data_IF_993601940520
#
_entry.id   IF_993601940520
#
_cell.length_a   1.000
_cell.length_b   1.000
_cell.length_c   1.000
_cell.angle_alpha   90.00
_cell.angle_beta   90.00
_cell.angle_gamma   90.00
#
_symmetry.space_group_name_H-M   'P 1'
#
loop_
_entity.id
_entity.type
_entity.pdbx_description
1 polymer ?
#
# COMPACT_ATOMS: atom_id res chain seq x y z
N UNK A 1 -49.05 16.35 -6.85
CA UNK A 1 -47.83 16.49 -7.65
C UNK A 1 -46.42 15.74 -6.75
N UNK A 2 -46.26 14.65 -7.41
CA UNK A 2 -45.14 13.77 -6.41
C UNK A 2 -43.98 14.41 -7.15
N UNK A 3 -42.98 15.27 -6.39
CA UNK A 3 -41.79 15.42 -6.38
C UNK A 3 -40.91 14.06 -6.04
N UNK A 4 -40.35 13.62 -6.85
CA UNK A 4 -39.53 12.84 -7.13
C UNK A 4 -37.67 13.22 -6.66
N UNK A 5 -37.83 12.83 -5.90
CA UNK A 5 -36.16 13.45 -5.22
C UNK A 5 -35.33 11.93 -6.00
N UNK A 6 -34.54 12.94 -6.69
CA UNK A 6 -33.37 12.21 -7.88
C UNK A 6 -32.46 12.04 -6.32
N UNK A 7 -32.34 10.74 -5.79
CA UNK A 7 -30.88 11.00 -4.74
C UNK A 7 -30.04 10.50 -6.37
N UNK A 8 -29.13 11.61 -6.07
CA UNK A 8 -28.00 12.09 -6.27
C UNK A 8 -27.32 10.30 -5.79
N UNK A 9 -26.90 9.40 -6.19
CA UNK A 9 -25.98 8.43 -6.33
C UNK A 9 -25.06 9.22 -5.59
N UNK A 10 -24.45 9.21 -4.24
CA UNK A 10 -22.73 9.25 -4.06
C UNK A 10 -22.16 8.40 -4.80
N UNK A 11 -21.25 9.25 -5.73
CA UNK A 11 -20.63 8.66 -6.49
C UNK A 11 -19.20 7.96 -5.26
N UNK A 12 -18.93 6.62 -5.80
CA UNK A 12 -17.87 5.88 -5.28
C UNK A 12 -16.60 7.11 -5.67
N UNK A 13 -16.02 6.98 -4.44
CA UNK A 13 -14.65 8.25 -4.33
C UNK A 13 -13.63 6.66 -4.48
N UNK A 14 -12.42 6.86 -5.18
CA UNK A 14 -11.63 5.41 -5.33
C UNK A 14 -9.96 6.04 -4.73
N UNK A 15 -10.21 6.76 -4.02
CA UNK A 15 -8.98 7.46 -3.24
C UNK A 15 -8.49 6.52 -2.51
N UNK A 16 -9.30 6.13 -1.28
CA UNK A 16 -9.28 5.48 -0.06
C UNK A 16 -10.27 4.08 -0.63
N UNK A 17 -10.19 3.41 -1.21
CA UNK A 17 -11.16 2.32 -1.42
C UNK A 17 -10.81 0.61 -1.07
N UNK A 18 -8.97 0.78 -1.42
CA UNK A 18 -8.30 -0.60 -1.12
C UNK A 18 -7.08 -0.28 -0.03
N UNK A 19 -7.19 -1.50 0.72
CA UNK A 19 -6.20 -1.14 2.09
C UNK A 19 -4.55 -1.54 1.21
N UNK A 20 -4.23 -2.30 -0.18
CA UNK A 20 -2.98 -2.63 -0.74
C UNK A 20 -2.80 -1.87 -1.59
N UNK A 21 -3.70 -1.47 -2.59
CA UNK A 21 -3.91 -0.82 -3.60
C UNK A 21 -4.23 0.53 -3.80
N UNK A 22 -4.12 1.15 -4.71
CA UNK A 22 -4.20 2.47 -4.71
C UNK A 22 -5.58 3.17 -6.06
N UNK A 23 -6.20 4.00 -5.62
CA UNK A 23 -7.46 4.11 -6.91
C UNK A 23 -6.99 5.50 -7.41
N UNK A 24 -7.35 5.82 -8.63
CA UNK A 24 -6.89 7.14 -9.19
C UNK A 24 -7.60 8.28 -8.96
N UNK A 25 -8.71 8.74 -8.11
CA UNK A 25 -9.12 9.95 -7.60
C UNK A 25 -8.17 10.62 -6.43
N UNK A 26 -8.27 11.73 -6.45
CA UNK A 26 -7.23 13.08 -5.73
C UNK A 26 -8.01 14.11 -5.53
N UNK A 27 -8.90 13.62 -4.89
CA UNK A 27 -10.05 14.67 -3.73
C UNK A 27 -10.08 16.12 -5.13
N UNK A 28 -10.85 17.07 -4.42
CA UNK A 28 -11.00 18.52 -5.21
C UNK A 28 -10.19 19.38 -4.45
N UNK A 29 -9.65 20.58 -5.14
CA UNK A 29 -8.39 21.94 -5.07
C UNK A 29 -9.14 22.17 -3.39
N UNK A 30 -8.19 22.40 -2.42
CA UNK A 30 -8.35 22.82 -1.20
C UNK A 30 -8.45 21.55 -0.05
N UNK A 31 -9.21 20.00 -0.74
CA UNK A 31 -9.42 19.50 0.19
C UNK A 31 -8.34 19.26 1.08
N UNK A 32 -8.46 18.47 2.35
CA UNK A 32 -7.16 18.38 3.29
C UNK A 32 -7.52 16.83 3.94
N UNK A 33 -6.75 16.21 4.58
CA UNK A 33 -7.29 15.30 5.14
C UNK A 33 -5.86 15.06 6.12
N UNK A 34 -6.06 14.23 7.23
CA UNK A 34 -5.17 13.22 8.00
C UNK A 34 -5.71 11.98 8.38
N UNK A 35 -4.50 10.71 7.94
CA UNK A 35 -4.70 10.06 8.17
C UNK A 35 -3.72 9.28 9.23
N UNK A 36 -3.95 8.05 9.65
CA UNK A 36 -3.07 7.21 10.50
C UNK A 36 -3.73 5.50 9.95
N UNK A 37 -2.53 4.65 9.33
CA UNK A 37 -2.27 3.66 9.40
C UNK A 37 -1.45 2.72 10.08
N UNK A 38 -1.77 1.25 10.19
CA UNK A 38 -0.95 0.44 10.52
C UNK A 38 -0.71 -0.48 9.40
N UNK A 39 0.44 -1.19 8.88
CA UNK A 39 0.72 -2.22 8.42
C UNK A 39 1.49 -3.12 9.44
N UNK A 40 0.76 -4.52 9.65
CA UNK A 40 1.01 -5.63 10.59
C UNK A 40 1.85 -6.51 9.24
N UNK A 41 2.51 -7.19 9.64
CA UNK A 41 3.63 -8.45 8.71
C UNK A 41 4.00 -9.40 10.08
N UNK A 42 3.38 -10.56 9.27
CA UNK A 42 4.20 -11.89 9.99
C UNK A 42 4.06 -13.29 9.40
N UNK A 43 4.94 -13.87 10.08
CA UNK A 43 4.94 -15.84 9.65
C UNK A 43 6.03 -15.76 8.82
N UNK A 44 7.59 -15.15 9.22
CA UNK A 44 8.66 -15.93 8.38
C UNK A 44 9.21 -17.41 8.96
N UNK A 45 10.11 -17.89 8.58
CA UNK A 45 10.15 -19.63 9.24
C UNK A 45 11.92 -18.99 8.71
N UNK A 46 12.31 -20.51 9.81
CA UNK A 46 11.76 -20.70 11.58
C UNK A 46 11.89 -19.88 12.33
N UNK A 47 11.19 -20.05 13.29
CA UNK A 47 11.39 -18.80 14.44
C UNK A 47 9.55 -18.01 14.44
N UNK A 48 9.69 -17.16 15.07
CA UNK A 48 8.83 -16.01 15.55
C UNK A 48 9.07 -14.81 14.95
N UNK A 49 8.27 -14.15 13.73
CA UNK A 49 8.50 -12.74 13.17
C UNK A 49 6.71 -11.91 13.04
N UNK A 50 7.33 -11.09 13.77
CA UNK A 50 6.09 -10.13 13.61
C UNK A 50 6.95 -8.57 14.01
N UNK A 51 6.26 -7.86 12.65
CA UNK A 51 6.64 -6.41 12.10
C UNK A 51 5.62 -5.75 12.03
N UNK A 52 5.32 -4.21 12.71
CA UNK A 52 4.36 -3.36 12.50
C UNK A 52 5.00 -2.06 11.91
N UNK A 53 4.23 -0.89 11.30
CA UNK A 53 4.54 0.01 10.97
C UNK A 53 3.51 0.97 10.67
N UNK A 54 2.99 1.20 11.80
CA UNK A 54 2.60 2.69 12.19
C UNK A 54 2.57 3.76 11.57
N UNK A 55 1.71 4.68 10.64
CA UNK A 55 2.18 5.88 10.03
C UNK A 55 0.88 6.97 10.24
N UNK A 56 1.51 7.91 9.80
CA UNK A 56 0.74 9.40 10.56
C UNK A 56 1.04 10.37 9.03
N UNK A 57 -0.15 10.21 8.15
CA UNK A 57 -0.63 11.22 7.07
C UNK A 57 -0.73 12.30 6.64
N UNK A 58 -0.12 13.62 6.22
CA UNK A 58 -1.30 14.99 5.98
C UNK A 58 -1.50 14.79 4.73
N UNK A 59 -2.52 15.41 4.04
CA UNK A 59 -2.60 15.05 2.81
C UNK A 59 -3.23 16.24 2.57
N UNK A 60 -3.29 16.97 1.17
CA UNK A 60 -3.75 18.05 0.54
C UNK A 60 -3.63 18.28 -0.82
N UNK A 61 -4.71 18.74 -1.39
CA UNK A 61 -5.16 19.04 -3.09
C UNK A 61 -4.68 20.39 -3.37
N UNK A 62 -3.68 20.58 -3.85
CA UNK A 62 -3.08 21.96 -4.39
C UNK A 62 -3.88 22.73 -5.52
N UNK A 63 -4.09 21.57 -6.56
CA UNK A 63 -4.80 22.42 -7.84
C UNK A 63 -5.40 20.82 -8.43
N UNK A 64 -6.29 21.15 -9.20
CA UNK A 64 -6.82 20.42 -10.08
C UNK A 64 -6.12 19.56 -10.75
N UNK A 65 -6.78 17.85 -10.31
CA UNK A 65 -6.08 16.87 -10.40
C UNK A 65 -4.40 16.64 -9.73
N UNK A 66 -4.14 17.26 -8.63
CA UNK A 66 -2.89 17.05 -8.05
C UNK A 66 -2.96 16.59 -6.73
N UNK A 67 -2.31 15.32 -6.35
CA UNK A 67 -2.99 15.49 -4.67
C UNK A 67 -1.35 15.37 -4.26
N UNK A 68 -0.79 16.09 -3.61
CA UNK A 68 0.50 16.13 -2.36
C UNK A 68 0.19 15.60 -0.78
N UNK A 69 1.27 14.74 -0.34
CA UNK A 69 1.07 14.42 0.86
C UNK A 69 2.42 13.97 2.04
N UNK A 70 2.49 13.87 3.21
CA UNK A 70 3.54 13.70 3.66
C UNK A 70 3.13 12.55 4.78
N UNK A 71 3.88 11.76 4.77
CA UNK A 71 3.89 11.03 5.82
C UNK A 71 5.21 10.56 7.28
N UNK A 72 4.67 10.36 7.88
CA UNK A 72 5.87 10.12 9.25
C UNK A 72 5.33 8.64 9.57
N UNK A 73 6.24 7.53 9.61
CA UNK A 73 5.98 6.38 10.26
C UNK A 73 7.13 6.05 11.03
N UNK A 74 6.74 4.97 12.19
CA UNK A 74 7.03 4.21 13.05
C UNK A 74 7.49 2.47 12.60
N UNK A 75 8.15 2.20 13.14
CA UNK A 75 8.98 0.76 12.91
C UNK A 75 8.27 -0.44 14.42
N UNK A 76 7.57 -1.17 14.48
CA UNK A 76 8.25 -2.44 15.73
C UNK A 76 8.39 -3.77 15.22
N UNK A 77 9.70 -4.15 15.32
CA UNK A 77 9.92 -5.63 15.35
C UNK A 77 9.85 -6.19 16.65
N UNK A 78 9.12 -7.80 16.49
CA UNK A 78 9.01 -8.71 17.49
C UNK A 78 9.68 -10.08 16.64
N UNK A 79 11.51 -9.98 16.45
CA UNK A 79 11.71 -11.23 15.45
C UNK A 79 12.42 -12.51 16.89
N UNK A 80 12.29 -13.15 16.34
CA UNK A 80 12.52 -14.91 17.22
C UNK A 80 13.33 -15.74 16.57
N UNK A 81 14.48 -16.50 16.83
CA UNK A 81 14.93 -17.04 16.22
C UNK A 81 15.06 -17.51 14.24
N UNK A 82 14.86 -16.56 13.85
CA UNK A 82 14.79 -16.20 12.00
C UNK A 82 16.04 -16.41 11.43
N UNK A 83 16.36 -17.55 10.76
CA UNK A 83 17.50 -17.89 9.98
C UNK A 83 18.04 -16.08 8.91
N UNK A 84 19.40 -15.46 9.39
CA UNK A 84 19.78 -14.85 8.81
C UNK A 84 19.21 -13.71 9.47
N UNK A 85 18.44 -13.00 10.39
CA UNK A 85 18.16 -11.99 11.27
C UNK A 85 18.40 -12.25 12.81
N UNK A 86 18.77 -11.03 13.07
CA UNK A 86 18.67 -10.88 14.76
C UNK A 86 17.81 -11.44 15.85
N UNK A 87 17.90 -11.69 16.76
CA UNK A 87 16.59 -11.87 17.60
C UNK A 87 16.69 -10.26 18.04
N UNK A 88 15.00 -9.82 18.19
CA UNK A 88 14.92 -8.38 18.35
C UNK A 88 13.44 -7.98 18.50
N UNK A 89 13.51 -7.56 19.69
CA UNK A 89 12.18 -6.64 20.25
C UNK A 89 12.51 -5.38 20.53
N UNK A 90 12.39 -4.12 19.56
CA UNK A 90 12.03 -2.83 19.41
C UNK A 90 10.93 -2.27 18.65
N UNK A 91 11.00 -0.97 19.22
CA UNK A 91 10.15 0.04 18.49
C UNK A 91 11.19 1.82 18.11
N UNK A 92 10.82 1.87 16.84
CA UNK A 92 11.79 2.81 16.29
C UNK A 92 10.95 4.00 15.63
N UNK A 93 11.68 5.11 15.17
CA UNK A 93 11.24 5.77 14.11
C UNK A 93 11.76 5.19 13.09
N UNK A 94 10.77 4.98 11.61
CA UNK A 94 11.21 4.04 10.69
C UNK A 94 11.70 5.54 9.55
N UNK A 95 10.24 6.43 9.00
CA UNK A 95 10.78 7.21 7.57
C UNK A 95 9.95 8.18 7.65
N UNK A 96 10.29 8.88 6.99
CA UNK A 96 9.42 10.11 5.97
C UNK A 96 9.35 9.88 4.63
N UNK A 97 8.57 10.25 4.04
CA UNK A 97 8.30 10.13 3.13
C UNK A 97 6.93 11.47 2.13
N UNK A 98 7.14 11.71 1.02
CA UNK A 98 6.20 12.64 0.46
C UNK A 98 5.81 11.91 -0.81
N UNK A 99 4.40 12.14 -0.62
CA UNK A 99 3.79 11.43 -2.46
C UNK A 99 3.03 12.46 -2.76
N UNK A 100 3.35 12.32 -4.45
CA UNK A 100 2.31 12.92 -5.41
C UNK A 100 1.83 12.09 -6.62
N UNK A 101 0.46 11.86 -6.02
CA UNK A 101 -0.38 11.78 -7.16
C UNK A 101 -1.07 12.50 -7.94
N UNK A 102 -1.19 12.49 -9.31
CA UNK A 102 -1.10 13.54 -10.11
C UNK A 102 -2.29 12.09 -11.15
N UNK A 103 -3.56 12.77 -11.46
CA UNK A 103 -4.85 12.30 -12.66
C UNK A 103 -4.47 12.38 -13.96
N UNK A 104 -4.81 11.86 -14.86
CA UNK A 104 -4.00 11.96 -16.17
C UNK A 104 -5.42 11.70 -16.69
N UNK A 105 -6.35 10.92 -16.04
CA UNK A 105 -7.62 10.80 -17.11
C UNK A 105 -8.60 10.70 -15.85
N UNK A 106 -9.86 11.51 -15.83
CA UNK A 106 -10.82 11.41 -15.26
C UNK A 106 -11.77 10.61 -15.29
N UNK A 107 -12.20 9.74 -14.85
CA UNK A 107 -12.99 8.41 -14.70
C UNK A 107 -14.37 8.89 -15.07
N UNK A 108 -15.14 9.86 -14.89
CA UNK A 108 -16.31 10.19 -15.16
C UNK A 108 -16.27 10.65 -16.65
N UNK A 109 -15.52 11.30 -16.97
CA UNK A 109 -15.37 11.68 -18.72
C UNK A 109 -14.90 10.73 -19.35
N UNK A 110 -13.96 9.81 -19.07
CA UNK A 110 -13.50 8.79 -19.98
C UNK A 110 -13.93 7.28 -19.83
N UNK A 111 -14.90 6.89 -19.00
CA UNK A 111 -15.34 5.79 -18.04
C UNK A 111 -14.43 4.75 -18.02
N UNK A 112 -12.93 5.63 -17.59
CA UNK A 112 -11.84 4.75 -16.44
C UNK A 112 -10.91 5.32 -15.93
N UNK A 113 -10.51 5.80 -14.90
CA UNK A 113 -9.17 6.72 -14.50
C UNK A 113 -7.89 6.33 -14.87
N UNK A 114 -6.82 7.36 -14.89
CA UNK A 114 -5.54 7.09 -14.82
C UNK A 114 -4.83 8.14 -14.43
N UNK A 115 -4.04 7.23 -13.20
CA UNK A 115 -2.81 8.24 -12.56
C UNK A 115 -1.69 7.51 -12.66
N UNK A 116 -0.73 8.77 -12.48
CA UNK A 116 0.43 8.16 -11.63
C UNK A 116 0.75 8.52 -10.64
N UNK A 117 1.64 8.00 -9.75
CA UNK A 117 1.74 8.17 -8.35
C UNK A 117 3.42 8.11 -8.04
N UNK A 118 4.08 8.50 -6.99
CA UNK A 118 5.65 8.88 -6.73
C UNK A 118 5.55 9.09 -5.44
N UNK A 119 6.28 8.33 -4.66
CA UNK A 119 6.01 8.65 -2.64
C UNK A 119 7.77 8.26 -2.85
N UNK A 120 9.13 9.30 -2.68
CA UNK A 120 10.35 9.51 -2.42
C UNK A 120 10.13 9.32 -1.03
N UNK A 121 11.14 8.43 -0.32
CA UNK A 121 11.21 8.20 1.13
C UNK A 121 12.90 7.92 1.76
N UNK A 122 13.07 8.49 3.00
CA UNK A 122 14.11 8.20 3.05
C UNK A 122 13.50 7.70 4.96
N UNK A 123 14.27 6.57 4.91
CA UNK A 123 14.02 5.63 6.32
C UNK A 123 15.43 5.43 7.11
N UNK A 124 15.02 4.74 8.20
CA UNK A 124 16.29 5.14 9.60
C UNK A 124 16.05 3.42 9.94
N UNK A 125 15.40 2.48 9.33
CA UNK A 125 15.40 1.04 9.56
C UNK A 125 15.32 0.38 8.43
N UNK A 126 15.75 -0.78 8.65
CA UNK A 126 15.20 -1.92 7.74
C UNK A 126 13.85 -2.73 8.19
N UNK A 127 12.90 -2.65 7.18
CA UNK A 127 11.57 -2.97 7.45
C UNK A 127 11.36 -4.23 7.69
N UNK A 128 12.47 -5.08 7.55
CA UNK A 128 12.29 -6.63 7.62
C UNK A 128 13.27 -7.01 9.07
N UNK A 129 14.48 -6.67 9.06
CA UNK A 129 14.99 -6.88 10.38
C UNK A 129 14.90 -6.23 11.70
N UNK A 130 14.28 -5.03 11.41
CA UNK A 130 14.80 -3.78 12.31
C UNK A 130 15.87 -3.37 12.43
N UNK A 131 16.98 -3.56 11.99
CA UNK A 131 18.57 -3.30 12.17
C UNK A 131 18.61 -1.67 11.59
N UNK A 132 19.16 -0.80 12.33
CA UNK A 132 19.60 0.68 11.51
C UNK A 132 19.89 0.69 10.68
N UNK A 133 19.55 1.47 9.42
CA UNK A 133 20.23 2.00 8.35
C UNK A 133 20.07 3.49 7.77
N UNK A 134 20.53 3.70 7.21
CA UNK A 134 20.05 4.80 6.01
C UNK A 134 19.34 4.35 4.88
N UNK A 135 18.06 4.54 4.15
CA UNK A 135 17.23 3.69 3.25
C UNK A 135 16.91 4.68 2.67
N UNK A 136 17.13 5.43 0.90
CA UNK A 136 16.51 5.54 0.21
C UNK A 136 15.59 5.30 -0.93
N UNK A 137 14.52 5.56 -1.04
CA UNK A 137 13.84 4.52 -1.69
C UNK A 137 12.54 5.35 -2.73
N UNK A 138 12.25 5.11 -3.64
CA UNK A 138 10.55 5.47 -3.75
C UNK A 138 9.62 4.42 -4.26
N UNK A 139 8.14 4.49 -4.16
CA UNK A 139 7.29 3.35 -4.61
C UNK A 139 6.44 5.00 -5.67
N UNK A 140 6.77 3.69 -7.02
CA UNK A 140 6.55 4.36 -8.01
C UNK A 140 5.02 3.71 -9.33
N UNK A 141 4.02 4.31 -9.13
CA UNK A 141 2.78 3.40 -9.30
C UNK A 141 2.23 4.53 -10.88
N UNK A 142 1.92 2.86 -11.71
CA UNK A 142 0.70 3.55 -12.60
C UNK A 142 -0.62 2.99 -11.74
N UNK A 143 -1.71 3.86 -12.17
CA UNK A 143 -3.17 3.44 -10.94
C UNK A 143 -3.56 3.35 -12.86
N UNK A 144 -5.12 2.58 -12.55
CA UNK A 144 -5.75 2.43 -13.51
C UNK A 144 -7.56 1.95 -12.81
N UNK A 145 -8.37 2.75 -12.71
CA UNK A 145 -9.66 2.26 -12.62
C UNK A 145 -10.64 2.55 -13.48
N UNK A 146 -12.11 1.48 -12.66
CA UNK A 146 -12.95 1.67 -13.78
C UNK A 146 -14.41 0.92 -12.64
N UNK A 147 -15.32 1.85 -13.13
CA UNK A 147 -16.57 1.39 -12.43
C UNK A 147 -17.35 0.43 -13.51
N UNK A 148 -17.39 -1.06 -13.16
CA UNK A 148 -17.84 -2.19 -14.12
C UNK A 148 -19.19 -1.73 -13.90
N UNK A 149 -19.83 -1.95 -12.86
CA UNK A 149 -21.23 -1.48 -12.54
C UNK A 149 -21.23 -0.13 -11.76
N UNK A 150 -22.13 1.00 -12.66
CA UNK A 150 -22.12 2.79 -12.30
C UNK A 150 -22.66 2.09 -10.53
N UNK A 151 -22.18 2.93 -9.84
CA UNK A 151 -22.30 3.30 -8.15
C UNK A 151 -22.04 1.90 -7.25
N UNK A 152 -21.05 1.07 -8.17
CA UNK A 152 -21.77 -0.57 -7.08
C UNK A 152 -20.81 -1.19 -7.28
N UNK A 153 -20.01 -1.52 -8.34
CA UNK A 153 -19.04 -2.47 -8.89
C UNK A 153 -17.54 -1.63 -9.12
N UNK A 154 -16.59 -1.84 -8.72
CA UNK A 154 -15.06 -0.62 -9.08
C UNK A 154 -13.93 -2.17 -9.26
N UNK A 155 -13.41 -1.88 -10.19
CA UNK A 155 -12.30 -2.75 -10.61
C UNK A 155 -11.09 -1.77 -10.42
N UNK A 156 -9.81 -2.12 -10.12
CA UNK A 156 -8.60 -1.48 -10.44
C UNK A 156 -7.69 -2.31 -10.57
N UNK A 157 -6.38 -1.34 -11.22
CA UNK A 157 -5.24 -2.02 -11.76
C UNK A 157 -4.03 -0.78 -11.29
N UNK A 158 -3.06 -1.57 -10.12
CA UNK A 158 -1.95 -0.91 -10.11
C UNK A 158 -0.38 -1.82 -10.59
N UNK A 159 0.10 -1.12 -11.32
CA UNK A 159 2.05 -1.73 -11.85
C UNK A 159 2.71 -0.63 -10.48
N UNK A 160 3.32 -1.73 -10.01
CA UNK A 160 4.58 -0.87 -8.93
C UNK A 160 5.74 -1.00 -9.38
N UNK A 161 7.00 0.05 -8.54
CA UNK A 161 7.98 -0.10 -8.83
C UNK A 161 8.67 0.38 -7.69
N UNK A 162 9.46 -0.43 -6.98
CA UNK A 162 9.36 0.22 -5.43
C UNK A 162 11.35 0.21 -5.69
N UNK A 163 12.24 1.26 -6.11
CA UNK A 163 13.85 0.89 -5.90
C UNK A 163 14.00 1.21 -4.82
N UNK A 164 15.11 0.92 -4.08
CA UNK A 164 15.36 1.25 -2.85
C UNK A 164 16.90 1.02 -2.37
N UNK A 165 17.83 2.21 -2.02
CA UNK A 165 18.84 1.95 -1.71
C UNK A 165 19.62 1.96 -0.09
N UNK A 166 19.89 0.90 0.47
CA UNK A 166 20.20 0.58 1.78
C UNK A 166 21.63 0.71 2.23
N UNK A 167 21.72 1.61 3.13
CA UNK A 167 23.17 1.88 4.18
C UNK A 167 23.08 0.94 5.09
N UNK A 168 24.07 -0.13 5.55
CA UNK A 168 23.73 -0.71 6.88
C UNK A 168 24.56 0.43 7.52
N UNK A 169 24.17 0.47 8.88
CA UNK A 169 25.28 1.51 10.05
C UNK A 169 25.98 0.11 10.56
N UNK A 170 25.96 -1.39 10.41
CA UNK A 170 26.75 -2.07 10.78
C UNK A 170 27.49 -2.96 10.30
N UNK A 171 27.77 -2.89 9.39
CA UNK A 171 28.56 -3.07 7.92
C UNK A 171 29.30 -1.67 7.18
N UNK A 172 28.71 -1.10 7.05
CA UNK A 172 28.84 0.12 5.87
C UNK A 172 28.78 0.01 4.47
N UNK A 173 28.11 -1.07 4.27
CA UNK A 173 27.84 -2.18 3.27
C UNK A 173 26.08 -1.20 2.08
N UNK A 174 26.04 -0.73 0.94
CA UNK A 174 25.19 -0.28 0.62
C UNK A 174 24.91 -1.64 -0.58
N UNK A 175 23.53 -2.10 -0.20
CA UNK A 175 22.27 -2.37 -0.88
C UNK A 175 21.46 -2.06 -1.88
N UNK A 176 21.58 -2.71 -3.10
CA UNK A 176 19.97 -1.71 -4.43
C UNK A 176 19.39 -3.24 -4.35
N UNK A 177 18.00 -2.78 -4.05
CA UNK A 177 16.94 -3.50 -4.24
C UNK A 177 15.86 -3.03 -5.16
N UNK A 178 14.49 -3.63 -5.54
CA UNK A 178 13.78 -3.43 -6.21
C UNK A 178 12.81 -4.13 -6.16
N UNK A 179 11.35 -3.72 -5.81
CA UNK A 179 10.44 -4.65 -6.04
C UNK A 179 9.19 -4.19 -7.21
N UNK A 180 8.81 -4.87 -8.06
CA UNK A 180 8.51 -4.59 -8.86
C UNK A 180 6.90 -5.61 -9.59
N UNK A 181 5.86 -5.45 -9.43
CA UNK A 181 4.69 -6.32 -9.67
C UNK A 181 3.24 -5.56 -10.34
N UNK A 182 2.36 -6.42 -10.83
CA UNK A 182 0.91 -6.35 -10.52
C UNK A 182 0.10 -5.85 -9.67
N UNK A 183 -0.47 -5.18 -9.50
CA UNK A 183 -2.25 -5.86 -8.40
C UNK A 183 -3.36 -5.59 -9.08
N UNK A 184 -3.96 -6.35 -9.20
CA UNK A 184 -5.78 -6.07 -9.59
C UNK A 184 -6.70 -6.22 -7.86
N UNK A 185 -7.71 -5.18 -8.11
CA UNK A 185 -8.43 -5.43 -6.90
C UNK A 185 -10.30 -5.00 -7.69
N UNK A 186 -11.18 -5.94 -6.67
CA UNK A 186 -12.59 -5.53 -6.92
C UNK A 186 -13.20 -5.15 -5.70
N UNK A 187 -14.01 -3.83 -5.73
CA UNK A 187 -14.96 -3.37 -4.74
C UNK A 187 -16.26 -3.47 -5.08
N UNK A 188 -16.98 -4.35 -4.11
CA UNK A 188 -18.55 -3.76 -4.13
C UNK A 188 -19.33 -3.17 -3.38
N UNK A 189 -19.67 -2.13 -3.40
CA UNK A 189 -20.71 -1.44 -2.76
C UNK A 189 -22.20 -2.24 -2.13
N UNK A 190 -22.09 -2.66 -1.18
CA UNK A 190 -23.54 -3.31 -0.81
C UNK A 190 -24.30 -2.57 0.04
N UNK A 191 -23.52 -1.78 0.98
CA UNK A 191 -24.61 -0.45 1.15
C UNK A 191 -24.01 0.99 1.09
N UNK A 192 -24.89 2.17 1.12
CA UNK A 192 -24.18 3.57 1.14
C UNK A 192 -22.57 3.88 1.98
N UNK A 193 -21.67 4.03 1.29
CA UNK A 193 -20.63 4.23 2.14
C UNK A 193 -19.70 2.63 3.02
N UNK A 194 -20.26 1.66 2.48
CA UNK A 194 -19.93 0.30 2.73
C UNK A 194 -19.49 -0.65 1.26
N UNK A 195 -18.47 -1.09 1.28
CA UNK A 195 -17.61 -1.56 0.28
C UNK A 195 -17.15 -3.01 1.20
N UNK A 196 -17.34 -4.16 0.16
CA UNK A 196 -16.34 -5.46 0.27
C UNK A 196 -15.78 -5.74 -0.92
N UNK A 197 -14.70 -6.54 -0.84
CA UNK A 197 -13.35 -6.61 -2.18
C UNK A 197 -12.32 -7.82 -1.66
N UNK A 198 -11.68 -7.78 -2.85
CA UNK A 198 -10.66 -8.51 -2.65
C UNK A 198 -9.51 -8.27 -3.74
N UNK A 199 -8.59 -8.00 -3.11
CA UNK A 199 -7.04 -7.43 -3.39
C UNK A 199 -6.32 -8.64 -3.88
N UNK A 200 -5.42 -8.62 -5.08
CA UNK A 200 -4.21 -9.78 -5.88
C UNK A 200 -3.32 -8.80 -5.87
N UNK A 201 -2.11 -8.86 -5.58
CA UNK A 201 -0.74 -8.56 -5.57
C UNK A 201 0.65 -9.89 -6.10
N UNK A 202 0.87 -9.25 -7.13
CA UNK A 202 1.90 -10.19 -7.68
C UNK A 202 3.07 -9.35 -7.65
N UNK A 203 4.02 -9.55 -6.60
CA UNK A 203 5.01 -8.74 -6.17
C UNK A 203 6.50 -10.11 -6.69
N UNK A 204 7.71 -9.20 -7.85
CA UNK A 204 8.67 -9.79 -7.58
C UNK A 204 9.91 -9.16 -7.03
N UNK A 205 10.62 -9.94 -6.00
CA UNK A 205 12.01 -8.57 -5.55
C UNK A 205 13.49 -9.25 -6.55
N UNK A 206 14.18 -8.27 -6.46
CA UNK A 206 14.83 -8.11 -7.31
C UNK A 206 16.50 -7.84 -6.25
N UNK A 207 17.61 -8.23 -6.71
CA UNK A 207 18.98 -7.36 -6.45
C UNK A 207 19.26 -6.89 -7.54
N UNK A 208 19.06 -5.24 -7.32
CA UNK A 208 19.63 -4.15 -8.63
C UNK A 208 18.30 -3.24 -8.33
N UNK A 209 18.25 -2.23 -8.97
CA UNK A 209 17.68 -0.72 -9.57
C UNK A 209 16.73 -1.95 -11.20
N UNK A 210 17.86 -1.54 -11.80
CA UNK A 210 17.35 -2.28 -13.31
C UNK A 210 16.86 -3.99 -13.71
N UNK A 211 16.17 -4.26 -12.03
CA UNK A 211 15.33 -5.46 -11.78
C UNK A 211 16.89 -6.83 -12.50
N UNK A 212 17.85 -6.43 -12.35
CA UNK A 212 19.26 -7.40 -12.99
C UNK A 212 19.27 -8.82 -12.17
N UNK A 213 19.00 -9.10 -10.75
CA UNK A 213 18.78 -10.49 -10.27
C UNK A 213 17.73 -11.09 -9.62
N UNK A 214 17.09 -11.49 -10.02
CA UNK A 214 16.43 -11.84 -9.47
C UNK A 214 15.92 -13.12 -8.04
N UNK A 215 15.56 -12.26 -6.62
CA UNK A 215 15.24 -12.95 -5.87
C UNK A 215 14.06 -13.37 -5.05
N UNK A 216 12.92 -13.42 -5.55
CA UNK A 216 11.92 -13.98 -5.27
C UNK A 216 10.77 -13.56 -5.72
N UNK A 217 9.74 -13.97 -5.53
CA UNK A 217 8.33 -13.81 -6.17
C UNK A 217 7.40 -14.18 -4.94
N UNK A 218 6.42 -13.05 -5.18
CA UNK A 218 4.84 -14.04 -3.97
C UNK A 218 3.70 -13.57 -4.58
N UNK A 219 2.52 -13.78 -4.05
CA UNK A 219 1.15 -13.64 -5.10
C UNK A 219 0.24 -13.34 -3.31
N UNK A 220 0.02 -12.89 -3.00
CA UNK A 220 -0.81 -12.13 -2.32
C UNK A 220 -2.24 -12.17 -2.66
N UNK A 221 -3.33 -12.74 -2.04
CA UNK A 221 -4.70 -12.31 -2.40
C UNK A 221 -5.28 -12.48 -0.76
N UNK A 222 -6.18 -11.41 -0.76
CA UNK A 222 -7.11 -11.27 0.34
C UNK A 222 -8.02 -10.63 0.55
N UNK A 223 -9.23 -10.07 1.81
CA UNK A 223 -10.20 -9.73 1.43
C UNK A 223 -9.92 -8.04 2.04
N UNK A 224 -10.68 -6.88 1.29
CA UNK A 224 -10.64 -5.66 1.79
C UNK A 224 -12.22 -5.55 2.23
N UNK A 225 -12.02 -4.17 3.03
CA UNK A 225 -13.24 -3.69 3.71
C UNK A 225 -13.39 -2.16 3.71
N UNK A 226 -13.87 -1.69 3.34
CA UNK A 226 -13.93 0.58 2.94
C UNK A 226 -15.51 0.81 4.13
N UNK A 227 -15.14 1.53 5.08
CA UNK A 227 -16.82 2.08 5.71
C UNK A 227 -16.49 3.42 6.00
N UNK A 228 -17.43 4.21 5.37
CA UNK A 228 -17.22 5.39 5.31
C UNK A 228 -18.24 5.41 6.35
N UNK A 229 -17.39 5.93 7.96
CA UNK A 229 -18.69 6.26 9.16
C UNK A 229 -18.98 7.02 9.67
N UNK A 230 -19.07 8.46 8.87
CA UNK A 230 -19.67 9.78 8.99
C UNK A 230 -19.09 10.34 7.52
N UNK A 231 -19.70 11.75 7.40
CA UNK A 231 -19.07 12.44 6.76
C UNK A 231 -17.66 12.83 6.50
N UNK A 232 -16.93 12.64 7.59
CA UNK A 232 -15.57 12.96 7.12
C UNK A 232 -14.68 11.92 7.71
N UNK A 233 -15.54 10.84 8.12
CA UNK A 233 -14.26 9.82 9.10
C UNK A 233 -14.45 8.09 8.05
N UNK A 234 -13.56 7.89 7.65
CA UNK A 234 -13.41 6.28 6.98
C UNK A 234 -13.02 5.47 7.54
N UNK A 235 -12.84 4.12 7.38
CA UNK A 235 -11.91 3.19 7.50
C UNK A 235 -11.83 1.82 6.68
N UNK A 236 -10.54 1.59 6.58
CA UNK A 236 -10.37 0.65 5.90
C UNK A 236 -9.58 -0.50 6.67
N UNK A 237 -10.33 -1.62 6.50
CA UNK A 237 -9.16 -2.84 7.13
C UNK A 237 -9.08 -4.22 5.82
N UNK A 238 -7.69 -4.71 6.04
CA UNK A 238 -7.74 -5.44 4.50
C UNK A 238 -6.62 -6.48 5.45
N UNK A 239 -6.36 -7.85 5.12
CA UNK A 239 -5.77 -8.94 4.87
C UNK A 239 -5.26 -9.38 4.02
N UNK A 240 -4.07 -9.34 3.50
CA UNK A 240 -3.28 -9.79 2.46
C UNK A 240 -2.71 -10.83 2.66
N UNK A 241 -3.10 -12.37 2.82
CA UNK A 241 -1.86 -13.99 2.75
C UNK A 241 -1.22 -13.92 1.82
N UNK A 242 -0.09 -14.49 1.43
CA UNK A 242 0.74 -15.02 0.68
C UNK A 242 0.04 -16.31 0.30
N UNK A 243 -0.35 -16.54 -0.97
CA UNK A 243 -1.28 -17.73 -1.22
C UNK A 243 0.01 -18.85 -2.17
N UNK A 244 0.76 -17.97 -2.56
CA UNK A 244 1.97 -18.72 -3.42
C UNK A 244 3.34 -17.73 -3.62
N UNK A 245 4.07 -18.46 -3.96
CA UNK A 245 5.79 -17.49 -3.57
C UNK A 245 6.35 -18.74 -3.84
N UNK A 246 7.89 -17.76 -5.08
CA UNK A 246 9.34 -18.82 -4.79
C UNK A 246 9.97 -17.89 -4.23
N UNK A 247 11.14 -18.11 -3.71
CA UNK A 247 12.18 -17.55 -3.32
C UNK A 247 13.68 -18.07 -4.42
N UNK A 248 14.09 -17.23 -5.05
CA UNK A 248 15.30 -17.49 -5.90
C UNK A 248 16.43 -18.97 -5.51
N UNK A 249 16.60 -19.16 -4.29
CA UNK A 249 17.21 -20.23 -4.26
C UNK A 249 16.75 -21.45 -3.00
N UNK A 250 15.42 -21.49 -2.72
CA UNK A 250 14.77 -22.21 -1.89
C UNK A 250 13.73 -22.87 -2.66
N UNK A 251 13.45 -24.41 -2.29
CA UNK A 251 12.80 -25.23 -2.93
C UNK A 251 11.07 -24.65 -1.82
N UNK A 252 10.29 -24.46 -2.28
CA UNK A 252 8.69 -24.12 -1.34
C UNK A 252 8.10 -23.87 -2.48
N UNK A 253 6.41 -23.41 -1.48
CA UNK A 253 5.46 -22.96 -2.35
C UNK A 253 5.09 -21.44 -1.64
N UNK A 254 6.14 -20.89 -0.79
CA UNK A 254 6.14 -19.33 -0.67
C UNK A 254 7.02 -19.11 -0.12
N UNK A 255 7.60 -17.80 -1.04
CA UNK A 255 8.55 -17.15 -0.51
C UNK A 255 8.20 -16.45 0.76
N UNK A 256 9.19 -16.81 1.82
CA UNK A 256 9.53 -16.49 3.29
C UNK A 256 10.68 -15.91 3.61
N UNK A 257 11.47 -15.65 2.59
CA UNK A 257 12.91 -15.17 2.48
C UNK A 257 12.88 -13.64 1.97
N UNK A 258 12.45 -13.30 1.12
CA UNK A 258 11.87 -11.96 0.29
C UNK A 258 10.89 -11.29 1.39
N UNK A 259 9.60 -12.04 1.31
CA UNK A 259 8.48 -11.81 1.87
C UNK A 259 8.24 -12.02 3.09
N UNK A 260 6.77 -11.91 3.78
CA UNK A 260 6.20 -12.56 4.95
C UNK A 260 4.53 -13.07 4.56
N UNK A 261 4.80 -14.20 5.23
CA UNK A 261 2.93 -14.86 4.93
C UNK A 261 1.80 -14.55 4.84
N UNK A 262 1.67 -13.57 5.90
CA UNK A 262 0.59 -12.76 6.33
C UNK A 262 1.29 -10.98 6.41
N UNK A 263 0.07 -10.70 5.49
CA UNK A 263 -0.20 -8.78 5.83
C UNK A 263 -1.39 -7.93 6.17
N UNK A 264 -1.12 -7.52 7.25
CA UNK A 264 -2.74 -6.66 7.44
C UNK A 264 -2.52 -5.52 7.56
N UNK A 265 -3.88 -4.60 7.09
CA UNK A 265 -3.43 -3.35 6.98
C UNK A 265 -4.92 -2.67 7.52
N UNK A 266 -4.95 -1.68 8.86
CA UNK A 266 -5.84 -0.67 9.15
C UNK A 266 -5.47 0.37 9.29
N UNK A 267 -6.41 1.27 8.16
CA UNK A 267 -6.31 2.88 7.82
C UNK A 267 -7.68 3.45 8.27
N UNK A 268 -7.37 4.85 8.47
CA UNK A 268 -8.50 5.61 8.87
C UNK A 268 -7.81 7.21 8.38
N UNK A 269 -8.91 7.76 8.18
CA UNK A 269 -8.64 9.40 7.78
C UNK A 269 -9.86 10.24 8.21
N UNK A 270 -9.40 11.49 8.14
CA UNK A 270 -10.59 12.58 8.54
C UNK A 270 -10.16 13.43 7.90
N UNK A 271 -11.29 13.65 6.91
CA UNK A 271 -11.82 15.17 6.05
C UNK A 271 -11.98 16.41 6.55
N UNK A 272 -11.25 17.63 5.93
CA UNK A 272 -11.59 18.70 6.72
C UNK A 272 -12.28 19.80 5.97
#
# INVERSE_FOLDING_TARGET
MLWSSVAHAQRIDTEHLFGFMIGTDVGEPGDKEIEGETVARWGKRPGSYFAAAPAFEAEFVPIENLRASATLSAAYHDISRIAGLEDRRQGAFDSLSFDLRYRLIERQQAGFGLAIDAEPHWGRVDPTSGEPVDRYGADLSLLLDKELVPDRVLAAFNLVYQPEATHSHLTGAWSREATFGPAAGLMVQIEPGILIGAEARYLRAYQGFALEKFAGQALFFGPTLYARLSKRLWVIAAWSPQIAGRAANFSGSLDLTNFERHQAKVQFGLEF
#
